data_IF_107809143135
#
_entry.id   IF_107809143135
#
_cell.length_a   1.000
_cell.length_b   1.000
_cell.length_c   1.000
_cell.angle_alpha   90.00
_cell.angle_beta   90.00
_cell.angle_gamma   90.00
#
_symmetry.space_group_name_H-M   'P 1'
#
loop_
_entity.id
_entity.type
_entity.pdbx_description
1 polymer ?
#
# COMPACT_ATOMS: atom_id res chain seq x y z
N UNK A 1 -17.46 14.94 13.65
CA UNK A 1 -17.87 14.41 13.06
C UNK A 1 -18.40 14.20 12.29
N UNK A 2 -18.57 13.94 10.97
CA UNK A 2 -19.69 14.17 9.56
C UNK A 2 -19.55 12.51 9.32
N UNK A 3 -20.45 12.02 9.46
CA UNK A 3 -21.19 10.53 8.85
C UNK A 3 -22.36 10.83 8.13
N UNK A 4 -22.89 9.49 7.39
CA UNK A 4 -24.43 9.15 6.69
C UNK A 4 -24.80 10.27 6.79
N UNK A 5 -25.47 9.80 8.41
CA UNK A 5 -26.87 10.69 8.73
C UNK A 5 -26.96 12.29 9.67
N UNK A 6 -25.84 12.68 9.07
CA UNK A 6 -25.38 14.14 9.59
C UNK A 6 -24.09 14.26 10.53
N UNK A 7 -24.35 15.14 10.66
CA UNK A 7 -22.84 15.54 11.37
C UNK A 7 -23.04 15.31 13.30
N UNK A 8 -22.56 14.74 13.61
CA UNK A 8 -22.30 14.82 15.57
C UNK A 8 -21.47 15.44 16.07
N UNK A 9 -21.75 16.01 17.26
CA UNK A 9 -21.08 16.85 18.19
C UNK A 9 -20.52 16.18 19.54
N UNK A 10 -19.54 15.70 19.38
CA UNK A 10 -18.55 15.03 20.55
C UNK A 10 -17.54 15.60 21.22
N UNK A 11 -17.69 15.91 22.66
CA UNK A 11 -17.19 16.62 24.31
C UNK A 11 -16.53 15.37 24.62
N UNK A 12 -15.03 15.59 24.53
CA UNK A 12 -13.70 14.81 25.60
C UNK A 12 -12.79 15.48 26.25
N UNK A 13 -12.56 14.85 26.94
CA UNK A 13 -11.24 15.54 28.08
C UNK A 13 -10.33 15.46 27.11
N UNK A 14 -10.02 13.97 26.37
CA UNK A 14 -8.72 13.51 25.52
C UNK A 14 -9.12 13.08 24.02
N UNK A 15 -9.02 13.61 23.27
CA UNK A 15 -9.31 12.67 21.81
C UNK A 15 -8.13 12.58 20.72
N UNK A 16 -8.39 11.19 20.44
CA UNK A 16 -7.64 10.32 19.85
C UNK A 16 -8.11 10.32 18.03
N UNK A 17 -7.30 10.73 17.63
CA UNK A 17 -7.85 10.97 15.68
C UNK A 17 -6.98 9.96 15.10
N UNK A 18 -7.84 8.69 14.59
CA UNK A 18 -7.32 7.38 14.21
C UNK A 18 -8.34 6.76 13.42
N UNK A 19 -7.91 7.87 11.70
CA UNK A 19 -9.21 7.74 11.07
C UNK A 19 -8.93 6.80 10.19
N UNK A 20 -7.57 6.08 10.34
CA UNK A 20 -6.52 5.56 9.10
C UNK A 20 -6.14 6.11 7.68
N UNK A 21 -6.27 5.25 6.89
CA UNK A 21 -5.68 5.87 5.55
C UNK A 21 -6.35 5.05 4.04
N UNK A 22 -6.10 6.15 3.50
CA UNK A 22 -6.59 5.31 2.14
C UNK A 22 -5.23 5.10 1.37
N UNK A 23 -5.26 4.34 0.24
CA UNK A 23 -3.93 4.05 -0.85
C UNK A 23 -4.02 4.71 -1.58
N UNK A 24 -2.89 5.10 -2.08
CA UNK A 24 -2.12 6.32 -2.96
C UNK A 24 -2.98 5.88 -4.66
N UNK A 25 -3.53 6.93 -5.22
CA UNK A 25 -3.67 6.27 -6.63
C UNK A 25 -2.71 7.19 -7.73
N UNK A 26 -2.47 6.68 -8.56
CA UNK A 26 -0.92 7.03 -9.33
C UNK A 26 -2.27 7.47 -10.71
N UNK A 27 -1.79 8.99 -11.16
CA UNK A 27 -2.70 9.24 -12.28
C UNK A 27 -3.17 8.53 -13.93
N UNK A 28 -1.68 8.00 -13.44
CA UNK A 28 -1.76 7.27 -15.29
C UNK A 28 -1.84 5.92 -14.65
N UNK A 29 -2.18 5.25 -13.86
CA UNK A 29 -2.41 3.38 -13.29
C UNK A 29 -4.07 3.69 -12.14
N UNK A 30 -4.72 3.51 -13.06
CA UNK A 30 -6.29 3.41 -12.68
C UNK A 30 -6.51 2.28 -11.82
N UNK A 31 -6.65 2.28 -10.61
CA UNK A 31 -6.99 0.75 -9.99
C UNK A 31 -8.10 0.05 -10.31
N UNK A 32 -8.14 -1.14 -11.22
CA UNK A 32 -9.53 -1.59 -11.29
C UNK A 32 -9.83 -3.14 -10.56
N UNK A 33 -9.26 -3.43 -9.48
CA UNK A 33 -8.80 -4.26 -8.62
C UNK A 33 -8.75 -5.77 -9.20
N UNK A 34 -8.44 -5.61 -10.54
CA UNK A 34 -8.43 -7.34 -11.00
C UNK A 34 -6.38 -7.43 -11.37
N UNK A 35 -6.06 -6.48 -12.44
CA UNK A 35 -4.83 -6.29 -12.64
C UNK A 35 -4.21 -5.07 -12.08
N UNK A 36 -4.61 -3.93 -11.76
CA UNK A 36 -4.10 -3.00 -11.43
C UNK A 36 -4.70 -2.90 -10.04
N UNK A 37 -4.41 -3.45 -8.59
CA UNK A 37 -4.15 -3.28 -7.24
C UNK A 37 -3.87 -2.72 -6.28
N UNK A 38 -4.65 -2.34 -5.53
CA UNK A 38 -3.37 -2.03 -3.97
C UNK A 38 -3.20 -3.32 -3.44
N UNK A 39 -2.14 -2.67 -1.88
CA UNK A 39 -2.27 -3.50 -1.24
C UNK A 39 -3.17 -4.05 -0.68
N UNK A 40 -4.84 -3.96 -0.63
CA UNK A 40 -6.00 -4.31 -0.03
C UNK A 40 -6.20 -5.90 -0.67
N UNK A 41 -6.40 -5.41 -1.54
CA UNK A 41 -6.61 -6.58 -2.88
C UNK A 41 -5.56 -7.64 -3.23
N UNK A 42 -3.80 -7.30 -3.14
CA UNK A 42 -3.00 -8.04 -3.14
C UNK A 42 -3.21 -8.95 -2.03
N UNK A 43 -3.32 -8.54 -0.24
CA UNK A 43 -3.71 -9.34 0.28
C UNK A 43 -5.00 -10.55 0.40
N UNK A 44 -5.46 -10.58 -0.84
CA UNK A 44 -7.18 -10.80 -1.10
C UNK A 44 -6.91 -12.10 -2.26
N UNK A 45 -5.69 -11.98 -2.73
CA UNK A 45 -5.45 -13.14 -3.90
C UNK A 45 -5.85 -14.61 -3.87
N UNK A 46 -6.29 -15.04 -4.56
CA UNK A 46 -6.55 -16.81 -4.61
C UNK A 46 -5.58 -17.24 -4.82
N UNK A 47 -4.58 -16.71 -5.81
CA UNK A 47 -3.65 -17.58 -6.42
C UNK A 47 -2.46 -16.85 -6.59
N UNK A 48 -1.28 -17.20 -6.50
CA UNK A 48 0.29 -16.50 -6.94
C UNK A 48 0.44 -16.01 -8.03
N UNK A 49 0.44 -14.64 -8.28
CA UNK A 49 0.44 -14.44 -9.78
C UNK A 49 1.64 -15.13 -10.26
N UNK A 50 1.61 -14.78 -11.87
CA UNK A 50 3.10 -15.90 -12.29
C UNK A 50 4.05 -13.96 -12.09
N UNK A 51 3.86 -12.83 -12.55
CA UNK A 51 4.46 -11.82 -12.29
C UNK A 51 3.71 -10.74 -11.61
N UNK A 52 4.69 -10.10 -10.56
CA UNK A 52 3.79 -9.47 -9.68
C UNK A 52 4.73 -8.26 -9.95
N UNK A 53 4.56 -7.07 -10.32
CA UNK A 53 4.95 -5.40 -10.29
C UNK A 53 4.54 -4.65 -9.61
N UNK A 54 5.60 -3.86 -8.70
CA UNK A 54 5.15 -3.38 -7.22
C UNK A 54 5.66 -1.93 -7.55
N UNK A 55 4.78 -1.15 -7.79
CA UNK A 55 4.52 0.10 -8.06
C UNK A 55 5.02 1.15 -6.65
N UNK A 56 6.45 1.41 -6.35
CA UNK A 56 6.76 2.15 -4.95
C UNK A 56 7.75 1.09 -4.45
N UNK A 57 8.84 1.47 -3.57
CA UNK A 57 9.78 0.98 -2.93
C UNK A 57 9.86 0.89 -1.53
N UNK A 58 8.18 1.22 -1.31
CA UNK A 58 7.60 1.67 0.15
C UNK A 58 7.73 -0.33 1.30
N UNK A 59 7.65 0.31 2.58
CA UNK A 59 7.44 -1.05 3.24
C UNK A 59 6.37 -2.08 2.83
N UNK A 60 5.36 -1.92 2.60
CA UNK A 60 4.58 -2.55 2.20
C UNK A 60 4.42 -2.65 0.90
N UNK A 61 5.44 -1.99 0.23
CA UNK A 61 5.23 -3.02 -1.37
C UNK A 61 6.48 -3.79 -1.60
N UNK A 62 7.20 -3.62 -0.77
CA UNK A 62 8.58 -4.77 -0.40
C UNK A 62 7.96 -5.93 0.90
N UNK A 63 7.45 -5.53 1.54
CA UNK A 63 6.86 -6.61 2.26
C UNK A 63 6.09 -7.63 1.49
N UNK A 64 5.56 -7.14 1.04
CA UNK A 64 4.20 -8.02 -0.25
C UNK A 64 5.03 -8.56 -1.03
N UNK A 65 6.01 -8.37 -1.47
CA UNK A 65 6.61 -8.16 -2.70
C UNK A 65 7.39 -9.47 -2.24
N UNK A 66 8.33 -9.67 -0.93
CA UNK A 66 9.30 -10.57 -1.02
C UNK A 66 8.40 -11.77 -0.38
N UNK A 67 6.81 -11.56 0.12
CA UNK A 67 6.25 -12.40 0.71
C UNK A 67 6.35 -13.24 -0.60
N UNK A 68 5.33 -12.56 -1.99
CA UNK A 68 4.99 -13.66 -3.38
C UNK A 68 6.33 -13.54 -4.24
N UNK A 69 7.07 -13.41 -3.29
CA UNK A 69 8.24 -13.81 -4.18
C UNK A 69 9.07 -15.15 -4.09
N UNK A 70 8.57 -15.63 -2.70
CA UNK A 70 8.59 -16.56 -1.62
C UNK A 70 7.87 -17.51 -1.95
N UNK A 71 6.41 -17.41 -2.89
CA UNK A 71 5.84 -18.24 -2.91
C UNK A 71 6.00 -18.60 -4.38
N UNK A 72 6.76 -17.94 -5.21
CA UNK A 72 7.23 -18.57 -6.50
C UNK A 72 6.87 -17.10 -7.60
N UNK A 73 6.41 -16.00 -7.29
CA UNK A 73 6.34 -15.10 -7.74
C UNK A 73 7.22 -14.68 -8.75
N UNK A 74 7.54 -14.00 -9.92
CA UNK A 74 8.26 -13.09 -10.60
C UNK A 74 8.06 -11.83 -9.75
N UNK A 75 8.93 -11.31 -8.89
CA UNK A 75 9.07 -9.88 -8.35
C UNK A 75 9.35 -8.91 -9.04
N UNK A 76 8.74 -7.71 -10.02
CA UNK A 76 9.38 -6.27 -10.04
C UNK A 76 9.27 -5.30 -9.36
N UNK A 77 9.79 -4.50 -8.51
CA UNK A 77 9.82 -3.15 -7.98
C UNK A 77 10.46 -2.21 -9.16
N UNK A 78 9.50 -0.93 -9.13
CA UNK A 78 9.92 0.24 -9.83
C UNK A 78 9.13 1.23 -8.91
N UNK A 79 10.46 1.83 -8.52
CA UNK A 79 10.42 3.04 -7.70
C UNK A 79 11.50 4.03 -8.76
N UNK A 80 10.58 5.57 -8.14
CA UNK A 80 10.98 6.51 -8.73
C UNK A 80 11.84 7.31 -8.26
N UNK A 81 12.34 6.95 -6.87
CA UNK A 81 13.27 7.49 -6.27
C UNK A 81 14.79 6.94 -6.09
N UNK A 82 16.01 7.41 -5.91
CA UNK A 82 17.33 6.80 -6.23
C UNK A 82 17.59 5.51 -5.05
N UNK A 83 16.41 5.74 -3.92
CA UNK A 83 16.59 4.53 -2.83
C UNK A 83 15.40 3.79 -2.55
N UNK A 84 14.68 2.90 -2.18
CA UNK A 84 13.90 2.07 -1.71
C UNK A 84 13.62 2.38 -0.50
N UNK A 85 13.03 2.36 0.29
CA UNK A 85 12.44 2.55 1.69
C UNK A 85 13.00 3.95 2.02
N UNK A 86 12.46 4.98 1.36
CA UNK A 86 13.11 6.34 1.50
C UNK A 86 12.85 6.91 2.72
N UNK A 87 12.20 6.63 3.63
CA UNK A 87 11.51 6.94 5.05
C UNK A 87 12.28 6.33 6.02
N UNK A 88 13.36 5.17 5.59
CA UNK A 88 14.26 4.72 7.05
C UNK A 88 15.87 5.48 6.85
N UNK A 89 16.01 4.51 7.31
CA UNK A 89 18.31 4.78 7.18
C UNK A 89 18.60 4.23 6.16
N UNK A 90 19.04 5.31 5.51
CA UNK A 90 19.72 5.02 4.05
C UNK A 90 20.73 3.82 3.58
N UNK A 91 21.27 3.52 4.48
CA UNK A 91 22.31 1.89 4.85
C UNK A 91 20.93 1.18 4.35
N UNK A 92 19.46 1.00 4.81
CA UNK A 92 18.69 0.29 4.63
C UNK A 92 18.36 -0.06 2.89
N UNK A 93 18.60 1.05 2.25
CA UNK A 93 17.49 1.82 1.01
C UNK A 93 18.38 1.53 0.08
N UNK A 94 20.02 0.92 -0.16
CA UNK A 94 20.86 0.28 -1.08
C UNK A 94 20.63 -0.98 -1.02
#
# INVERSE_FOLDING_TARGET
IKGENGVTEIQGKNIIIATGSKPSSLPFAKIDKERIITSTEALKLQEVPKHLIVIGGGVIGLELGSVFKRLGAKVSVVEYADNIIATMDQDLGK
#
